data_IF_932347077455
#
_entry.id   IF_932347077455
#
_cell.length_a   1.000
_cell.length_b   1.000
_cell.length_c   1.000
_cell.angle_alpha   90.00
_cell.angle_beta   90.00
_cell.angle_gamma   90.00
#
_symmetry.space_group_name_H-M   'P 1'
#
loop_
_entity.id
_entity.type
_entity.pdbx_description
1 polymer ?
#
# COMPACT_ATOMS: atom_id res chain seq x y z
N UNK A 1 -4.44 -28.49 1.68
CA UNK A 1 -4.36 -27.35 1.98
C UNK A 1 -3.67 -26.78 1.18
N UNK A 2 -4.17 -25.48 0.85
CA UNK A 2 -3.12 -24.33 -0.40
C UNK A 2 -2.42 -23.70 0.35
N UNK A 3 -1.14 -23.48 0.35
CA UNK A 3 -0.38 -22.71 1.38
C UNK A 3 -0.28 -21.26 0.48
N UNK A 4 -0.90 -20.66 0.28
CA UNK A 4 -0.23 -19.25 -0.17
C UNK A 4 1.36 -19.04 -0.74
N UNK A 5 1.67 -19.79 -1.86
CA UNK A 5 3.34 -19.07 -1.95
C UNK A 5 3.50 -17.68 -1.59
N UNK A 6 2.74 -17.04 -1.50
CA UNK A 6 3.20 -15.01 -1.32
C UNK A 6 3.16 -14.96 -0.15
N UNK A 7 2.78 -15.64 0.90
CA UNK A 7 2.66 -15.38 2.32
C UNK A 7 3.79 -14.64 3.38
N UNK A 8 5.24 -15.15 2.40
CA UNK A 8 6.48 -14.52 2.86
C UNK A 8 6.51 -13.14 2.58
N UNK A 9 5.56 -12.09 1.65
CA UNK A 9 5.32 -10.79 1.55
C UNK A 9 4.99 -10.27 3.02
N UNK A 10 4.80 -8.93 3.40
CA UNK A 10 4.21 -8.58 4.47
C UNK A 10 3.76 -7.90 4.31
N UNK A 11 2.42 -8.08 5.05
CA UNK A 11 0.99 -7.14 4.67
C UNK A 11 0.66 -5.72 5.04
N UNK A 12 0.03 -4.81 4.50
CA UNK A 12 -0.14 -3.70 4.78
C UNK A 12 -0.55 -3.16 6.30
N UNK A 13 -1.49 -4.28 6.63
CA UNK A 13 -2.16 -4.19 7.83
C UNK A 13 -0.90 -5.22 9.33
N UNK A 14 0.09 -5.71 8.61
CA UNK A 14 0.98 -6.51 9.78
C UNK A 14 1.70 -5.42 10.30
N UNK A 15 1.71 -5.94 11.76
CA UNK A 15 2.90 -5.09 12.71
C UNK A 15 3.78 -6.08 13.10
N UNK A 16 5.04 -6.81 12.58
CA UNK A 16 5.85 -7.22 13.23
C UNK A 16 6.70 -6.87 14.12
N UNK A 17 7.25 -7.76 15.04
CA UNK A 17 7.93 -7.18 16.27
C UNK A 17 9.34 -6.45 15.62
N UNK A 18 10.07 -5.53 16.63
CA UNK A 18 11.56 -4.95 16.15
C UNK A 18 12.39 -5.93 16.55
N UNK A 19 13.01 -5.96 15.41
CA UNK A 19 14.81 -6.57 15.25
C UNK A 19 14.98 -6.47 16.28
N UNK A 20 15.86 -7.07 17.31
CA UNK A 20 16.57 -6.97 18.58
C UNK A 20 17.38 -6.10 18.68
N UNK A 21 17.79 -5.93 17.28
CA UNK A 21 19.31 -4.76 16.50
C UNK A 21 18.29 -3.40 16.40
N UNK A 22 17.71 -3.09 15.86
CA UNK A 22 16.73 -2.10 15.65
C UNK A 22 16.66 -0.88 16.59
N UNK A 23 17.21 0.56 16.51
CA UNK A 23 17.43 1.51 17.00
C UNK A 23 16.01 2.06 16.93
N UNK A 24 15.32 2.21 17.91
CA UNK A 24 13.66 2.59 18.79
C UNK A 24 13.57 3.86 18.07
N UNK A 25 12.92 4.40 17.68
CA UNK A 25 12.74 6.23 17.68
C UNK A 25 12.33 6.36 19.11
N UNK A 26 13.24 7.83 19.59
CA UNK A 26 13.14 7.94 20.93
C UNK A 26 11.52 8.42 21.00
N UNK A 27 10.89 8.99 20.07
CA UNK A 27 9.59 9.82 20.03
C UNK A 27 8.68 8.80 19.81
N UNK A 28 9.12 7.22 19.41
CA UNK A 28 7.81 6.03 19.42
C UNK A 28 7.13 6.36 20.62
N UNK A 29 6.22 6.64 20.58
CA UNK A 29 4.71 6.53 21.57
C UNK A 29 4.50 5.14 22.07
N UNK A 30 4.62 4.39 23.14
CA UNK A 30 4.64 3.81 23.69
C UNK A 30 2.98 2.84 23.72
N UNK A 31 2.40 2.29 22.60
CA UNK A 31 1.35 1.43 21.97
C UNK A 31 1.92 -0.11 22.34
N UNK A 32 0.74 -1.15 22.83
CA UNK A 32 0.76 -1.94 23.51
C UNK A 32 1.27 -2.77 22.05
N UNK A 33 1.25 -2.60 20.92
CA UNK A 33 1.60 -3.28 20.03
C UNK A 33 2.98 -3.05 20.02
N UNK A 34 3.85 -3.83 20.27
CA UNK A 34 5.61 -3.58 20.27
C UNK A 34 6.30 -3.71 18.75
N UNK A 35 4.88 -3.77 17.82
CA UNK A 35 5.45 -4.63 16.08
C UNK A 35 5.20 -3.12 15.34
N UNK A 36 6.28 -3.33 14.71
CA UNK A 36 6.55 -1.80 13.57
C UNK A 36 5.87 -2.62 12.34
N UNK A 37 5.02 -1.41 11.33
CA UNK A 37 4.75 -1.85 10.38
C UNK A 37 5.71 -1.54 9.56
N UNK A 38 5.73 -2.19 8.32
CA UNK A 38 6.77 -1.93 7.48
C UNK A 38 7.07 -0.91 6.41
N UNK A 39 5.78 -0.64 5.93
CA UNK A 39 5.22 0.37 5.25
C UNK A 39 5.59 1.85 5.92
N UNK A 40 4.79 2.41 7.18
CA UNK A 40 4.81 3.37 7.21
C UNK A 40 6.29 4.24 6.57
N UNK A 41 5.39 5.47 6.24
CA UNK A 41 5.88 6.79 5.35
C UNK A 41 6.49 5.84 4.36
N UNK A 42 6.07 5.18 3.70
CA UNK A 42 6.74 4.41 2.46
C UNK A 42 5.80 4.90 1.19
N UNK A 43 5.97 5.16 0.21
CA UNK A 43 5.35 5.32 -1.02
C UNK A 43 5.32 4.07 -1.95
N UNK A 44 4.07 4.35 -2.26
CA UNK A 44 3.55 2.87 -3.52
C UNK A 44 2.52 3.26 -4.22
N UNK A 45 2.34 2.24 -5.55
CA UNK A 45 1.91 2.47 -6.90
C UNK A 45 0.76 1.97 -6.78
N UNK A 46 -0.61 2.62 -6.75
CA UNK A 46 -2.52 1.74 -6.88
C UNK A 46 -2.30 1.35 -8.22
N UNK A 47 -2.72 0.43 -8.87
CA UNK A 47 -3.21 0.23 -10.06
C UNK A 47 -4.38 -0.38 -10.03
N UNK A 48 -5.27 0.69 -10.60
CA UNK A 48 -7.07 0.66 -10.48
C UNK A 48 -7.01 0.10 -12.12
N UNK A 49 -8.14 -1.19 -12.25
CA UNK A 49 -8.30 -1.94 -13.16
C UNK A 49 -10.06 -0.33 -13.96
N UNK A 50 -9.70 -0.32 -14.81
CA UNK A 50 -11.53 0.39 -15.46
C UNK A 50 -11.00 1.89 -14.90
N UNK A 51 -12.05 2.86 -15.43
CA UNK A 51 -12.17 4.05 -14.81
C UNK A 51 -12.67 4.35 -13.65
N UNK A 52 -12.50 5.02 -12.57
CA UNK A 52 -13.30 5.81 -11.48
C UNK A 52 -12.34 6.85 -11.49
N UNK A 53 -13.51 7.36 -10.64
CA UNK A 53 -13.44 9.09 -10.27
C UNK A 53 -12.18 9.19 -8.86
N UNK A 54 -12.04 8.31 -8.19
CA UNK A 54 -11.24 7.99 -6.99
C UNK A 54 -10.75 6.73 -6.89
N UNK A 55 -9.51 6.56 -6.18
CA UNK A 55 -8.93 5.33 -6.13
C UNK A 55 -10.29 4.86 -4.42
N UNK A 56 -10.09 3.42 -4.26
CA UNK A 56 -11.12 3.30 -2.98
C UNK A 56 -10.71 3.66 -1.80
N UNK A 57 -11.57 3.77 -0.49
CA UNK A 57 -11.83 4.45 0.37
C UNK A 57 -10.21 4.12 1.52
N UNK A 58 -10.06 2.73 1.33
CA UNK A 58 -9.20 2.33 2.01
C UNK A 58 -7.44 2.52 1.91
N UNK A 59 -7.48 2.83 0.20
CA UNK A 59 -6.41 3.90 -0.70
C UNK A 59 -5.83 5.23 -0.44
N UNK A 60 -7.13 5.49 0.18
CA UNK A 60 -7.44 7.21 0.44
C UNK A 60 -6.77 7.56 1.83
N UNK A 61 -7.73 6.35 2.44
CA UNK A 61 -7.12 6.86 4.38
C UNK A 61 -5.79 6.77 4.03
N UNK A 62 -5.49 5.52 3.80
CA UNK A 62 -3.88 4.87 4.16
C UNK A 62 -3.14 5.51 3.89
N UNK A 63 -3.12 6.76 3.47
CA UNK A 63 -1.67 7.53 2.64
C UNK A 63 -2.26 9.04 2.84
N UNK A 64 -1.20 9.58 2.98
CA UNK A 64 -1.18 11.07 3.25
C UNK A 64 -1.49 11.80 2.04
N UNK A 65 -1.36 11.15 0.79
CA UNK A 65 -1.62 11.57 -0.38
C UNK A 65 -1.74 10.59 -1.43
N UNK A 66 -2.80 10.79 -2.65
CA UNK A 66 -3.13 9.76 -3.37
C UNK A 66 -3.51 10.52 -4.70
N UNK A 67 -2.57 10.68 -5.91
CA UNK A 67 -2.87 11.43 -6.98
C UNK A 67 -2.93 10.49 -8.03
N UNK A 68 -3.79 10.87 -9.22
CA UNK A 68 -3.77 10.12 -10.42
C UNK A 68 -2.74 10.64 -11.58
N UNK A 69 -1.89 9.56 -11.73
CA UNK A 69 -0.37 10.10 -12.30
C UNK A 69 -1.03 9.30 -13.99
N UNK A 70 -1.64 8.47 -14.21
CA UNK A 70 -1.62 7.86 -15.65
C UNK A 70 -2.90 7.07 -15.88
N UNK A 71 -3.09 7.32 -16.99
CA UNK A 71 -4.11 6.16 -17.70
C UNK A 71 -3.21 5.49 -18.28
N UNK A 72 -3.54 4.23 -18.74
CA UNK A 72 -2.51 3.15 -19.69
C UNK A 72 -3.73 2.43 -20.16
N UNK A 73 -4.24 2.27 -21.22
CA UNK A 73 -4.56 1.48 -22.54
C UNK A 73 -3.65 -0.03 -22.50
N UNK A 74 -4.20 -0.89 -22.57
CA UNK A 74 -3.84 -2.20 -22.12
C UNK A 74 -4.70 -2.60 -24.22
N UNK A 75 -3.80 -2.54 -24.88
CA UNK A 75 -4.19 -3.24 -26.17
C UNK A 75 -3.59 -4.31 -26.41
N UNK A 76 -3.99 -5.26 -27.78
CA UNK A 76 -3.75 -6.65 -28.32
C UNK A 76 -4.05 -5.84 -30.13
N UNK A 77 -3.43 -5.11 -31.00
CA UNK A 77 -3.07 -4.86 -31.60
C UNK A 77 -3.69 -3.63 -31.93
N UNK A 78 -4.80 -3.05 -32.56
CA UNK A 78 -5.83 -2.28 -32.46
C UNK A 78 -6.46 -2.19 -31.37
N UNK A 79 -6.93 -3.00 -30.62
CA UNK A 79 -7.95 -3.12 -29.73
C UNK A 79 -8.11 -3.18 -28.48
N UNK A 80 -8.36 -2.18 -27.91
CA UNK A 80 -8.06 -2.11 -26.37
C UNK A 80 -8.98 -3.16 -25.82
N UNK A 81 -7.96 -3.52 -24.78
CA UNK A 81 -8.79 -4.72 -24.04
C UNK A 81 -8.84 -4.31 -22.93
N UNK A 82 -8.75 -3.19 -21.58
CA UNK A 82 -8.69 -2.45 -20.51
C UNK A 82 -8.14 -1.37 -20.21
N UNK A 83 -8.31 -0.23 -19.95
CA UNK A 83 -8.06 0.68 -19.00
C UNK A 83 -7.03 0.36 -17.74
N UNK A 84 -6.44 0.57 -17.49
CA UNK A 84 -5.32 0.98 -15.96
C UNK A 84 -4.89 2.54 -15.60
N UNK A 85 -5.53 2.72 -14.61
CA UNK A 85 -5.77 4.08 -13.81
C UNK A 85 -4.28 4.04 -13.21
N UNK A 86 -3.60 4.71 -13.61
CA UNK A 86 -2.07 4.24 -11.72
C UNK A 86 -2.24 5.36 -11.23
N UNK A 87 -1.89 5.32 -9.53
CA UNK A 87 -1.87 6.31 -8.83
C UNK A 87 -0.46 6.43 -8.05
N UNK A 88 -0.05 7.43 -7.61
CA UNK A 88 0.80 7.28 -6.88
C UNK A 88 0.34 7.94 -5.33
N UNK A 89 0.92 6.88 -4.90
CA UNK A 89 0.36 6.82 -3.17
C UNK A 89 1.44 7.40 -2.03
N UNK A 90 1.75 8.23 -1.43
CA UNK A 90 2.65 9.01 -0.89
C UNK A 90 2.01 8.66 0.61
N UNK A 91 3.54 8.62 1.33
CA UNK A 91 3.40 8.60 2.79
C UNK A 91 1.89 7.52 3.31
N UNK A 92 2.44 6.04 3.30
CA UNK A 92 1.76 5.57 3.79
C UNK A 92 1.39 5.11 5.58
N UNK A 93 0.09 5.27 5.90
CA UNK A 93 -0.31 5.41 7.70
C UNK A 93 -0.87 4.45 7.74
N UNK A 94 -0.68 4.15 8.77
CA UNK A 94 -1.47 2.78 9.80
C UNK A 94 -2.80 3.04 9.84
N UNK A 95 -3.82 2.52 9.30
CA UNK A 95 -5.04 3.14 10.02
C UNK A 95 -5.40 1.91 11.38
N UNK A 96 -5.53 3.16 12.13
CA UNK A 96 -6.09 2.21 13.98
C UNK A 96 -7.27 1.33 13.36
N UNK A 97 -6.96 -0.05 13.67
CA UNK A 97 -8.66 -0.73 13.50
C UNK A 97 -9.58 -0.13 14.17
#
# INVERSE_FOLDING_TARGET
DMVNQFSFWPRYDEFVPLASDAVRDPNEIYTEEQGVNLFTGRNALFLQLGKRDHPPRNIRAGFGRTELISTIEVRTGDRVLRELQVYACYDYRTMPL
#
